data_IF_372648039796
#
_entry.id   IF_372648039796
#
_cell.length_a   1.000
_cell.length_b   1.000
_cell.length_c   1.000
_cell.angle_alpha   90.00
_cell.angle_beta   90.00
_cell.angle_gamma   90.00
#
_symmetry.space_group_name_H-M   'P 1'
#
loop_
_entity.id
_entity.type
_entity.pdbx_description
1 polymer ?
#
# COMPACT_ATOMS: atom_id res chain seq x y z
N UNK A 1 -0.02 41.00 18.45
CA UNK A 1 1.17 40.28 18.03
C UNK A 1 1.30 38.54 18.08
N UNK A 2 -0.46 37.78 18.51
CA UNK A 2 -0.19 36.39 18.64
C UNK A 2 -1.06 35.58 17.51
N UNK A 3 -1.50 36.29 16.37
CA UNK A 3 -1.72 35.71 15.25
C UNK A 3 -1.34 34.93 14.18
N UNK A 4 -0.30 35.64 13.99
CA UNK A 4 1.27 35.20 13.14
C UNK A 4 1.76 34.00 13.41
N UNK A 5 1.45 33.39 14.62
CA UNK A 5 2.26 32.62 15.06
C UNK A 5 1.30 30.78 14.54
N UNK A 6 0.16 31.32 15.31
CA UNK A 6 -0.30 30.56 14.74
C UNK A 6 -1.11 29.86 13.44
N UNK A 7 -1.23 30.72 12.50
CA UNK A 7 -0.84 30.88 11.14
C UNK A 7 0.37 29.81 10.37
N UNK A 8 1.45 30.36 11.12
CA UNK A 8 2.95 29.51 11.07
C UNK A 8 2.59 28.38 11.30
N UNK A 9 2.33 27.84 12.47
CA UNK A 9 2.28 26.51 13.37
C UNK A 9 1.50 25.79 12.12
N UNK A 10 0.03 26.05 11.89
CA UNK A 10 -0.84 25.05 10.60
C UNK A 10 -0.55 25.02 9.38
N UNK A 11 0.36 25.99 8.60
CA UNK A 11 1.10 25.76 7.56
C UNK A 11 2.27 25.14 7.76
N UNK A 12 2.68 25.04 8.91
CA UNK A 12 4.42 23.98 8.88
C UNK A 12 3.43 22.36 8.59
N UNK A 13 3.08 22.34 9.54
CA UNK A 13 1.91 21.10 9.96
C UNK A 13 1.16 20.20 8.53
N UNK A 14 0.47 21.56 7.68
CA UNK A 14 -0.17 21.18 6.81
C UNK A 14 1.36 21.13 5.78
N UNK A 15 2.02 21.31 5.42
CA UNK A 15 3.83 21.39 4.49
C UNK A 15 4.30 20.06 5.16
N UNK A 16 4.18 19.44 6.61
CA UNK A 16 4.93 18.76 7.33
C UNK A 16 4.22 17.30 6.92
N UNK A 17 2.54 17.30 6.48
CA UNK A 17 1.56 16.47 6.24
C UNK A 17 1.53 16.57 4.67
N UNK A 18 1.70 17.82 3.60
CA UNK A 18 2.16 17.61 2.28
C UNK A 18 3.37 16.77 1.79
N UNK A 19 4.63 17.50 2.65
CA UNK A 19 5.71 16.09 2.54
C UNK A 19 5.95 15.03 2.79
N UNK A 20 4.87 14.55 3.68
CA UNK A 20 4.19 12.83 3.55
C UNK A 20 3.54 12.50 2.85
N UNK A 21 2.75 13.53 1.95
CA UNK A 21 2.14 13.02 1.05
C UNK A 21 2.42 12.90 -0.18
N UNK A 22 3.38 13.53 -0.91
CA UNK A 22 4.56 13.85 -1.92
C UNK A 22 4.53 12.41 -2.27
N UNK A 23 5.36 11.17 -1.36
CA UNK A 23 5.79 10.24 -2.56
C UNK A 23 4.39 9.50 -2.77
N UNK A 24 3.63 9.56 -1.80
CA UNK A 24 2.31 8.44 -2.52
C UNK A 24 1.19 9.31 -3.23
N UNK A 25 1.21 10.61 -3.92
CA UNK A 25 0.83 11.17 -5.31
C UNK A 25 1.47 11.32 -6.10
N UNK A 26 2.80 10.66 -5.93
CA UNK A 26 4.01 10.36 -7.04
C UNK A 26 3.34 8.81 -7.11
N UNK A 27 3.05 7.70 -6.73
CA UNK A 27 3.12 6.63 -6.56
C UNK A 27 1.73 6.51 -7.28
N UNK A 28 0.66 7.10 -7.04
CA UNK A 28 -0.31 7.40 -7.68
C UNK A 28 -0.50 7.51 -8.96
N UNK A 29 0.52 8.43 -8.84
CA UNK A 29 -0.01 9.26 -10.48
C UNK A 29 1.27 8.08 -11.00
N UNK A 30 2.05 7.88 -10.54
CA UNK A 30 2.79 6.66 -11.39
C UNK A 30 1.77 4.94 -12.18
N UNK A 31 1.16 4.75 -10.89
CA UNK A 31 -0.11 3.97 -11.45
C UNK A 31 -1.51 4.15 -12.58
N UNK A 32 -1.62 5.40 -12.27
CA UNK A 32 -2.85 6.07 -13.14
C UNK A 32 -1.47 6.21 -14.67
N UNK A 33 -0.52 6.46 -14.79
CA UNK A 33 0.51 6.59 -16.03
C UNK A 33 0.72 5.03 -16.01
N UNK A 34 0.16 4.03 -15.79
CA UNK A 34 0.33 2.28 -16.01
C UNK A 34 2.25 2.37 -16.54
N UNK A 35 3.42 3.66 -15.40
CA UNK A 35 4.60 3.73 -15.37
C UNK A 35 4.96 2.35 -13.97
N UNK A 36 4.99 1.15 -14.73
CA UNK A 36 4.86 -0.02 -13.32
C UNK A 36 6.47 -0.33 -12.85
N UNK A 37 7.48 0.38 -13.57
CA UNK A 37 8.86 0.08 -12.90
C UNK A 37 8.76 1.01 -12.15
N UNK A 38 8.35 2.66 -12.86
CA UNK A 38 8.47 3.61 -11.28
C UNK A 38 8.07 3.41 -10.48
N UNK A 39 6.68 2.94 -10.21
CA UNK A 39 5.57 2.31 -8.94
C UNK A 39 6.35 1.65 -8.54
N UNK A 40 6.83 0.69 -8.69
CA UNK A 40 7.60 -0.45 -8.02
C UNK A 40 8.98 0.19 -7.46
N UNK A 41 9.57 1.17 -7.88
CA UNK A 41 11.03 1.25 -7.51
C UNK A 41 10.30 3.17 -6.51
N UNK A 42 9.20 3.55 -6.42
CA UNK A 42 8.81 4.19 -5.36
C UNK A 42 7.65 3.33 -4.31
N UNK A 43 7.52 2.16 -4.53
CA UNK A 43 7.15 1.19 -3.68
C UNK A 43 8.35 0.59 -2.33
N UNK A 44 9.43 0.25 -3.06
CA UNK A 44 10.81 0.08 -2.47
C UNK A 44 11.18 1.07 -1.61
N UNK A 45 11.26 2.11 -1.67
CA UNK A 45 11.42 3.82 -1.50
C UNK A 45 10.69 4.17 -0.34
N UNK A 46 9.59 4.06 0.14
CA UNK A 46 8.15 4.26 0.83
C UNK A 46 8.69 3.98 2.31
N UNK A 47 8.36 4.69 2.95
CA UNK A 47 8.24 4.59 4.83
C UNK A 47 7.84 3.48 5.23
N UNK A 48 8.17 2.47 6.17
CA UNK A 48 8.23 1.41 6.44
C UNK A 48 6.56 0.70 6.55
N UNK A 49 5.88 1.94 7.24
CA UNK A 49 4.15 1.57 7.74
C UNK A 49 3.24 2.05 6.41
N UNK A 50 4.09 2.53 5.12
CA UNK A 50 3.45 2.78 4.09
C UNK A 50 3.44 1.77 2.94
N UNK A 51 5.15 0.66 3.43
CA UNK A 51 5.45 -0.28 2.36
C UNK A 51 4.68 -1.26 1.65
N UNK A 52 3.58 -1.16 3.45
CA UNK A 52 3.29 -2.66 2.83
C UNK A 52 1.40 -2.19 2.10
N UNK A 53 1.11 -1.00 2.29
CA UNK A 53 -0.22 -0.32 1.89
C UNK A 53 -0.25 -0.29 0.39
N UNK A 54 0.89 0.29 -0.19
CA UNK A 54 1.05 1.69 -1.57
C UNK A 54 1.38 0.03 -2.31
N UNK A 55 2.31 -1.49 -2.12
CA UNK A 55 1.89 -2.27 -3.19
C UNK A 55 0.30 -2.84 -3.05
N UNK A 56 -0.42 -2.98 -2.06
CA UNK A 56 -1.93 -3.33 -1.91
C UNK A 56 -2.58 -2.21 -2.59
N UNK A 57 -2.46 -0.99 -2.62
CA UNK A 57 -3.46 -0.30 -3.36
C UNK A 57 -3.16 -0.39 -4.28
N UNK A 58 -1.76 -0.57 -5.24
CA UNK A 58 -1.58 -1.08 -6.61
C UNK A 58 -2.37 -2.20 -7.20
N UNK A 59 -2.21 -2.88 -6.61
CA UNK A 59 -2.86 -4.44 -7.19
C UNK A 59 -4.40 -3.88 -6.85
N UNK A 60 -5.07 -3.08 -6.12
CA UNK A 60 -6.79 -2.83 -5.95
C UNK A 60 -6.80 -2.41 -6.97
N UNK A 61 -5.98 -1.09 -7.48
CA UNK A 61 -6.03 -0.31 -8.74
C UNK A 61 -5.84 -0.84 -10.35
N UNK A 62 -4.85 -1.87 -10.54
CA UNK A 62 -4.87 -2.42 -11.74
C UNK A 62 -5.88 -3.70 -11.65
N UNK A 63 -6.46 -4.21 -10.90
CA UNK A 63 -7.62 -5.26 -10.88
C UNK A 63 -8.64 -4.25 -11.21
N UNK A 64 -9.21 -3.13 -10.69
CA UNK A 64 -9.89 -2.22 -10.75
C UNK A 64 -10.01 -2.23 -12.86
N UNK A 65 -8.93 -1.74 -13.00
CA UNK A 65 -8.39 -0.94 -14.49
C UNK A 65 -8.66 -2.46 -15.22
N UNK A 66 -8.47 -3.38 -15.11
CA UNK A 66 -8.62 -5.05 -15.59
C UNK A 66 -10.26 -5.09 -16.01
N UNK A 67 -11.03 -5.14 -15.09
CA UNK A 67 -12.33 -5.15 -15.01
C UNK A 67 -12.68 -4.28 -15.86
N UNK A 68 -12.70 -3.14 -16.17
CA UNK A 68 -12.95 -2.07 -16.88
C UNK A 68 -12.28 -2.01 -18.55
N UNK A 69 -11.55 -2.86 -18.53
CA UNK A 69 -10.79 -2.72 -20.29
C UNK A 69 -11.64 -4.48 -21.10
N UNK A 70 -11.91 -3.96 -21.95
CA UNK A 70 -12.09 -4.76 -23.09
C UNK A 70 -11.41 -5.64 -23.81
N UNK A 71 -10.16 -5.43 -24.06
CA UNK A 71 -8.85 -5.46 -25.00
C UNK A 71 -8.77 -6.57 -23.81
N UNK A 72 -8.50 -7.89 -24.28
CA UNK A 72 -7.57 -9.35 -23.82
C UNK A 72 -6.41 -8.75 -23.44
N UNK A 73 -5.75 -8.51 -23.80
CA UNK A 73 -4.34 -8.16 -23.72
C UNK A 73 -3.58 -7.67 -22.99
N UNK A 74 -4.49 -6.15 -23.10
CA UNK A 74 -4.43 -5.03 -21.98
C UNK A 74 -5.14 -5.38 -20.67
N UNK A 75 -6.03 -6.21 -20.87
CA UNK A 75 -6.55 -7.07 -19.48
C UNK A 75 -5.70 -7.79 -18.07
N UNK A 76 -5.20 -8.97 -19.36
CA UNK A 76 -3.66 -9.33 -18.66
C UNK A 76 -2.69 -9.04 -18.71
N UNK A 77 -2.53 -7.90 -18.90
CA UNK A 77 -1.34 -7.05 -18.73
C UNK A 77 -1.36 -6.43 -17.34
N UNK A 78 -2.51 -5.46 -16.69
CA UNK A 78 -2.96 -5.14 -15.59
C UNK A 78 -3.02 -6.29 -14.89
N UNK A 79 -3.76 -7.59 -14.79
CA UNK A 79 -4.05 -8.91 -14.12
C UNK A 79 -2.00 -9.13 -13.65
N UNK A 80 -1.34 -9.28 -14.21
CA UNK A 80 -0.31 -9.16 -14.21
C UNK A 80 0.39 -8.63 -13.40
N UNK A 81 0.23 -7.23 -13.72
CA UNK A 81 0.88 -6.09 -12.69
C UNK A 81 0.52 -6.05 -11.61
N UNK A 82 -0.92 -6.08 -11.62
CA UNK A 82 -1.19 -6.59 -9.82
C UNK A 82 -0.82 -7.86 -8.95
N UNK A 83 -0.92 -8.90 -9.74
CA UNK A 83 0.23 -10.13 -9.36
C UNK A 83 1.20 -9.94 -8.63
N UNK A 84 2.17 -9.02 -9.35
CA UNK A 84 3.34 -8.46 -9.24
C UNK A 84 3.51 -7.25 -8.08
N UNK A 85 2.70 -6.76 -7.85
CA UNK A 85 2.36 -5.63 -6.48
C UNK A 85 2.36 -6.78 -5.28
N UNK A 86 1.05 -7.80 -5.77
CA UNK A 86 0.63 -8.69 -4.97
C UNK A 86 1.75 -9.66 -4.08
N UNK A 87 2.49 -9.84 -4.84
CA UNK A 87 3.92 -10.94 -4.49
C UNK A 87 4.87 -9.78 -3.49
N UNK A 88 4.92 -8.59 -4.41
CA UNK A 88 6.06 -7.43 -3.63
C UNK A 88 5.04 -7.18 -2.46
N UNK A 89 4.01 -7.40 -1.85
CA UNK A 89 3.50 -7.03 -0.76
C UNK A 89 3.82 -8.34 0.61
N UNK A 90 3.30 -9.27 -0.27
CA UNK A 90 3.69 -11.04 0.19
C UNK A 90 4.77 -10.73 0.78
N UNK A 91 6.19 -10.24 0.13
CA UNK A 91 8.04 -10.52 0.36
C UNK A 91 7.87 -9.46 1.47
N UNK A 92 7.35 -8.44 1.25
CA UNK A 92 7.53 -7.22 2.61
C UNK A 92 6.79 -8.00 4.30
N UNK A 93 6.03 -7.96 3.99
CA UNK A 93 5.42 -9.22 4.98
C UNK A 93 6.26 -9.67 5.60
N UNK A 94 6.31 -10.69 4.35
CA UNK A 94 7.56 -12.28 5.11
C UNK A 94 8.49 -11.82 5.53
N UNK A 95 9.45 -10.66 5.08
CA UNK A 95 10.70 -10.50 5.54
C UNK A 95 10.09 -9.51 6.77
N UNK A 96 9.67 -8.63 7.14
CA UNK A 96 8.56 -8.68 8.70
C UNK A 96 8.49 -9.28 9.63
N UNK A 97 8.03 -10.63 9.38
CA UNK A 97 7.74 -11.56 10.01
C UNK A 97 8.57 -11.89 10.39
N UNK A 98 10.13 -12.36 9.36
CA UNK A 98 11.24 -13.25 9.72
C UNK A 98 11.89 -12.03 10.76
N UNK A 99 11.79 -10.95 10.66
CA UNK A 99 12.47 -9.99 11.68
C UNK A 99 12.12 -9.70 13.25
N UNK A 100 10.67 -9.90 12.85
CA UNK A 100 9.94 -9.38 14.39
C UNK A 100 8.85 -9.96 13.68
N UNK A 101 8.32 -11.01 14.79
CA UNK A 101 6.84 -11.74 14.21
C UNK A 101 5.95 -10.99 14.92
N UNK A 102 5.80 -10.31 16.30
CA UNK A 102 4.99 -9.17 16.86
C UNK A 102 4.64 -8.33 16.19
N UNK A 103 5.85 -7.26 15.80
CA UNK A 103 5.70 -6.49 14.44
C UNK A 103 5.15 -6.18 13.64
N UNK A 104 5.02 -7.62 12.63
CA UNK A 104 4.50 -7.60 11.53
C UNK A 104 3.11 -7.75 11.73
N UNK A 105 2.50 -8.57 12.95
CA UNK A 105 1.29 -8.76 13.37
C UNK A 105 0.80 -7.71 13.51
N UNK A 106 1.76 -7.11 14.32
CA UNK A 106 0.95 -4.83 14.56
C UNK A 106 0.67 -4.33 13.49
N UNK A 107 1.67 -5.02 12.44
CA UNK A 107 1.15 -4.10 11.29
C UNK A 107 -0.23 -4.10 10.43
N UNK A 108 0.28 -5.39 10.78
CA UNK A 108 -1.54 -5.95 10.42
C UNK A 108 -2.90 -5.10 10.61
N UNK A 109 -2.41 -5.26 11.60
CA UNK A 109 -3.55 -4.10 12.58
C UNK A 109 -3.69 -3.06 12.69
N UNK A 110 -2.71 -2.16 12.14
CA UNK A 110 -2.56 -0.70 12.23
C UNK A 110 -3.14 -0.30 11.71
N UNK A 111 -3.81 0.96 10.97
CA UNK A 111 -4.73 1.41 10.29
C UNK A 111 -3.61 2.43 9.89
N UNK A 112 -3.59 2.74 8.31
CA UNK A 112 -2.63 3.87 7.56
C UNK A 112 -3.68 5.28 7.78
N UNK A 113 -3.23 5.86 8.62
CA UNK A 113 -3.72 7.36 8.63
C UNK A 113 -4.01 8.44 7.00
N UNK A 114 -2.83 7.94 6.75
CA UNK A 114 -2.36 8.66 5.46
C UNK A 114 -3.65 8.17 4.32
N UNK A 115 -4.03 6.78 4.67
CA UNK A 115 -5.06 6.20 3.46
C UNK A 115 -6.53 6.20 4.14
N UNK A 116 -7.15 7.24 4.89
CA UNK A 116 -8.47 7.05 5.27
C UNK A 116 -8.94 5.67 6.33
N UNK A 117 -7.44 5.72 7.12
CA UNK A 117 -8.12 4.41 8.39
C UNK A 117 -7.91 3.08 7.92
N UNK A 118 -7.25 3.05 6.84
CA UNK A 118 -7.89 1.43 6.05
C UNK A 118 -6.58 0.41 7.04
N UNK A 119 -7.31 -0.39 6.99
CA UNK A 119 -6.54 -1.44 7.68
C UNK A 119 -5.73 -2.78 6.61
N UNK A 120 -4.60 -2.80 6.24
CA UNK A 120 -3.92 -3.92 5.03
C UNK A 120 -4.56 -4.97 5.03
N UNK A 121 -5.20 -5.91 6.16
CA UNK A 121 -5.95 -6.81 5.70
C UNK A 121 -7.53 -6.55 5.02
N UNK A 122 -8.15 -5.55 5.54
CA UNK A 122 -9.38 -5.26 4.91
C UNK A 122 -8.82 -5.20 3.71
N UNK A 123 -7.78 -4.23 3.15
CA UNK A 123 -7.74 -3.94 1.58
C UNK A 123 -7.23 -4.59 1.14
N UNK A 124 -6.22 -5.85 1.62
CA UNK A 124 -6.29 -7.14 0.76
C UNK A 124 -7.41 -7.94 0.54
N UNK A 125 -8.15 -8.00 1.38
CA UNK A 125 -9.06 -8.73 0.95
C UNK A 125 -10.19 -8.41 0.03
N UNK A 126 -10.21 -6.81 -0.06
CA UNK A 126 -10.72 -6.18 -1.28
C UNK A 126 -10.06 -5.97 -2.47
N UNK A 127 -8.93 -6.07 -2.03
CA UNK A 127 -8.61 -6.41 -3.43
C UNK A 127 -8.40 -7.89 -3.94
N UNK A 128 -8.89 -8.69 -3.35
CA UNK A 128 -8.71 -9.79 -3.71
C UNK A 128 -7.05 -10.89 -3.96
N UNK A 129 -6.22 -9.80 -3.14
CA UNK A 129 -4.97 -10.01 -3.13
C UNK A 129 -4.20 -11.51 -3.04
N UNK A 130 -3.97 -12.73 -3.73
CA UNK A 130 -4.18 -14.21 -2.94
C UNK A 130 -2.87 -14.31 -2.68
N UNK A 131 -1.50 -13.86 -2.73
CA UNK A 131 -0.45 -14.25 -3.19
C UNK A 131 -0.08 -13.40 -1.37
N UNK A 132 -0.60 -12.40 -0.84
CA UNK A 132 -0.31 -12.10 0.30
C UNK A 132 -1.63 -12.60 1.55
N UNK A 133 -2.53 -13.06 1.21
CA UNK A 133 -3.56 -13.94 2.05
C UNK A 133 -2.59 -15.29 2.12
N UNK A 134 -1.79 -15.57 1.32
CA UNK A 134 -1.46 -16.79 1.65
C UNK A 134 0.04 -16.78 2.46
N UNK A 135 0.52 -15.90 2.74
CA UNK A 135 1.33 -15.38 3.29
C UNK A 135 1.62 -15.61 5.03
N UNK A 136 2.72 -16.61 4.88
CA UNK A 136 2.88 -17.35 6.38
C UNK A 136 2.49 -16.55 7.89
N UNK A 137 2.83 -15.04 7.62
CA UNK A 137 2.18 -13.68 8.96
C UNK A 137 0.68 -14.02 8.49
N UNK A 138 0.19 -13.94 7.68
CA UNK A 138 -1.48 -13.84 7.51
C UNK A 138 -2.21 -15.04 7.82
N UNK A 139 -1.31 -16.19 7.68
CA UNK A 139 -1.92 -17.43 8.49
C UNK A 139 -1.69 -17.83 9.69
N UNK A 140 -0.66 -17.33 10.10
CA UNK A 140 -0.29 -17.46 11.53
C UNK A 140 -1.17 -16.94 12.23
N UNK A 141 -1.45 -15.22 11.84
CA UNK A 141 -2.45 -14.74 12.28
C UNK A 141 -4.10 -15.12 12.32
N UNK A 142 -4.54 -15.47 11.28
CA UNK A 142 -5.75 -16.25 11.41
C UNK A 142 -5.84 -17.46 12.05
N UNK A 143 -4.95 -17.95 12.56
CA UNK A 143 -4.69 -19.34 13.07
C UNK A 143 -4.90 -18.94 14.89
N UNK A 144 -4.01 -18.42 15.09
CA UNK A 144 -4.30 -17.43 16.67
C UNK A 144 -5.61 -16.99 16.76
N UNK A 145 -6.60 -16.48 15.70
CA UNK A 145 -7.70 -15.76 15.88
C UNK A 145 -9.24 -17.06 15.92
N UNK A 146 -8.67 -17.98 15.40
CA UNK A 146 -9.72 -18.94 15.42
C UNK A 146 -9.23 -19.73 17.10
#
# INVERSE_FOLDING_TARGET
HNTNKNNKLSLLDDNISLGKRAPQDLFLWAVFLNRFELATYLCSKTWVCFKLLTPLFGAQIYRRAATLELDLDIKQQYEDHADQFDTHAMSIIDRCFDHDEHFAVDLLKRPAVAFNDVYPLKLARKATCKSFLASKCVQKYLDHQW
#
